data_IF_980193706992
#
_entry.id   IF_980193706992
#
_cell.length_a   1.000
_cell.length_b   1.000
_cell.length_c   1.000
_cell.angle_alpha   90.00
_cell.angle_beta   90.00
_cell.angle_gamma   90.00
#
_symmetry.space_group_name_H-M   'P 1'
#
loop_
_entity.id
_entity.type
_entity.pdbx_description
1 polymer ?
#
# COMPACT_ATOMS: atom_id res chain seq x y z
N UNK A 1 2.73 30.50 -2.42
CA UNK A 1 3.33 29.04 -1.77
C UNK A 1 2.33 28.11 -0.98
N UNK A 2 2.12 28.70 0.06
CA UNK A 2 1.32 27.76 0.92
C UNK A 2 0.48 27.11 -0.12
N UNK A 3 -0.53 28.48 0.00
CA UNK A 3 -1.86 28.02 -1.28
C UNK A 3 -1.96 27.04 -2.34
N UNK A 4 -0.53 27.06 -2.72
CA UNK A 4 -0.60 26.41 -4.01
C UNK A 4 -0.13 24.82 -3.47
N UNK A 5 0.96 24.53 -2.86
CA UNK A 5 1.07 23.25 -1.48
C UNK A 5 0.28 22.78 -1.12
N UNK A 6 -1.18 23.58 -0.47
CA UNK A 6 -2.47 22.81 -0.55
C UNK A 6 -3.08 22.72 -1.61
N UNK A 7 -3.68 23.14 -2.58
CA UNK A 7 -4.05 22.71 -3.66
C UNK A 7 -3.53 21.22 -3.98
N UNK A 8 -2.18 20.95 -4.13
CA UNK A 8 -1.59 20.08 -4.89
C UNK A 8 -1.26 19.08 -3.90
N UNK A 9 -1.62 19.16 -2.47
CA UNK A 9 -1.55 17.96 -1.52
C UNK A 9 -2.96 16.90 -1.70
N UNK A 10 -3.74 18.43 -1.79
CA UNK A 10 -5.37 17.63 -2.05
C UNK A 10 -5.99 16.92 -3.70
N UNK A 11 -5.01 17.33 -4.29
CA UNK A 11 -4.86 16.63 -5.60
C UNK A 11 -4.78 15.16 -5.54
N UNK A 12 -3.55 15.03 -4.87
CA UNK A 12 -2.26 14.00 -5.12
C UNK A 12 -3.43 13.24 -3.86
N UNK A 13 -3.81 13.25 -2.60
CA UNK A 13 -4.67 12.85 -1.84
C UNK A 13 -5.83 11.93 -2.62
N UNK A 14 -6.53 13.19 -3.07
CA UNK A 14 -7.44 12.04 -4.07
C UNK A 14 -7.00 11.69 -5.27
N UNK A 15 -6.03 11.60 -5.82
CA UNK A 15 -5.56 10.66 -6.82
C UNK A 15 -5.20 9.53 -6.26
N UNK A 16 -4.59 9.42 -4.86
CA UNK A 16 -4.00 8.37 -4.43
C UNK A 16 -4.95 7.22 -3.88
N UNK A 17 -6.24 8.03 -2.91
CA UNK A 17 -7.42 7.56 -2.88
C UNK A 17 -8.33 6.95 -3.70
N UNK A 18 -7.90 7.31 -4.51
CA UNK A 18 -8.82 6.68 -5.94
C UNK A 18 -8.04 5.47 -6.20
N UNK A 19 -6.53 5.16 -6.50
CA UNK A 19 -5.90 4.15 -7.22
C UNK A 19 -6.43 3.44 -6.02
N UNK A 20 -6.02 3.47 -4.40
CA UNK A 20 -6.29 2.84 -3.55
C UNK A 20 -7.78 1.82 -3.52
N UNK A 21 -8.95 3.01 -3.52
CA UNK A 21 -10.46 2.08 -4.12
C UNK A 21 -10.03 1.32 -5.67
N UNK A 22 -9.50 1.81 -6.52
CA UNK A 22 -9.71 1.05 -7.85
C UNK A 22 -8.95 -0.16 -7.58
N UNK A 23 -7.84 -0.26 -6.77
CA UNK A 23 -7.12 -1.60 -6.55
C UNK A 23 -7.86 -2.73 -5.52
N UNK A 24 -9.04 -2.14 -4.26
CA UNK A 24 -9.66 -2.94 -3.64
C UNK A 24 -11.15 -3.44 -4.03
N UNK A 25 -11.39 -2.41 -5.50
CA UNK A 25 -12.68 -2.88 -5.71
C UNK A 25 -12.57 -4.29 -6.54
N UNK A 26 -14.10 -4.83 -6.00
CA UNK A 26 -14.18 -6.37 -6.53
C UNK A 26 -15.27 -5.98 -7.94
N UNK A 27 -15.57 -5.19 -8.43
CA UNK A 27 -16.46 -5.48 -9.04
C UNK A 27 -15.86 -4.78 -10.32
N UNK A 28 -16.18 -5.36 -11.58
CA UNK A 28 -16.20 -4.56 -12.88
C UNK A 28 -17.04 -4.21 -13.96
N UNK A 29 -16.84 -3.29 -14.38
CA UNK A 29 -18.36 -2.83 -15.18
C UNK A 29 -18.09 -3.17 -16.61
N UNK A 30 -18.62 -4.25 -17.80
CA UNK A 30 -18.68 -4.86 -18.92
C UNK A 30 -19.92 -4.66 -18.84
N UNK A 31 -20.33 -3.73 -20.52
CA UNK A 31 -21.09 -3.89 -21.39
C UNK A 31 -22.53 -3.08 -20.39
N UNK A 32 -22.32 -2.17 -19.77
CA UNK A 32 -23.37 -1.37 -18.59
C UNK A 32 -23.60 -2.07 -17.11
N UNK A 33 -22.89 -3.73 -17.14
CA UNK A 33 -23.74 -4.65 -16.10
C UNK A 33 -22.53 -4.68 -15.33
N UNK A 34 -22.17 -4.45 -14.27
CA UNK A 34 -22.05 -4.85 -12.71
C UNK A 34 -21.56 -6.20 -12.34
N UNK A 35 -20.64 -6.65 -12.73
CA UNK A 35 -20.07 -7.65 -12.35
C UNK A 35 -18.75 -8.01 -12.12
N UNK A 36 -18.69 -9.30 -10.98
CA UNK A 36 -17.54 -9.74 -10.12
C UNK A 36 -16.34 -9.85 -11.20
N UNK A 37 -15.59 -9.47 -10.48
CA UNK A 37 -14.07 -9.21 -11.04
C UNK A 37 -13.91 -10.39 -10.71
N UNK A 38 -13.06 -11.35 -12.05
CA UNK A 38 -12.22 -12.80 -12.06
C UNK A 38 -11.70 -12.92 -10.80
N UNK A 39 -11.03 -11.06 -10.50
CA UNK A 39 -9.82 -11.20 -9.29
C UNK A 39 -10.66 -10.66 -7.65
N UNK A 40 -11.74 -10.52 -8.25
CA UNK A 40 -12.65 -10.04 -6.83
C UNK A 40 -12.05 -10.19 -5.29
N UNK A 41 -11.98 -12.08 -5.52
CA UNK A 41 -10.92 -12.40 -4.55
C UNK A 41 -9.93 -11.99 -3.49
N UNK A 42 -9.02 -11.86 -4.92
CA UNK A 42 -7.73 -10.92 -4.50
C UNK A 42 -7.53 -9.67 -3.91
N UNK A 43 -8.36 -9.00 -4.98
CA UNK A 43 -8.74 -7.00 -4.27
C UNK A 43 -9.09 -7.48 -3.21
N UNK A 44 -10.26 -8.24 -2.78
CA UNK A 44 -10.99 -8.20 -1.26
C UNK A 44 -10.04 -8.86 0.16
N UNK A 45 -9.54 -9.29 -0.47
CA UNK A 45 -8.16 -10.03 0.41
C UNK A 45 -6.99 -9.16 0.83
N UNK A 46 -6.73 -8.10 -0.36
CA UNK A 46 -6.30 -7.10 -0.29
C UNK A 46 -6.22 -5.73 0.66
N UNK A 47 -7.71 -5.61 0.68
CA UNK A 47 -8.62 -4.66 1.30
C UNK A 47 -8.45 -4.99 3.01
N UNK A 48 -9.01 -6.53 2.76
CA UNK A 48 -9.14 -7.17 4.45
C UNK A 48 -7.37 -6.97 5.23
N UNK A 49 -6.98 -7.53 4.07
CA UNK A 49 -5.23 -7.45 4.95
C UNK A 49 -4.60 -6.26 4.80
N UNK A 50 -5.05 -5.21 4.11
CA UNK A 50 -5.05 -3.45 5.01
C UNK A 50 -5.65 -3.04 6.18
N UNK A 51 -6.86 -3.10 6.10
CA UNK A 51 -7.57 -2.93 7.48
C UNK A 51 -6.80 -3.92 8.76
N UNK A 52 -6.11 -5.52 8.66
CA UNK A 52 -5.88 -6.08 9.59
C UNK A 52 -4.76 -5.33 9.84
N UNK A 53 -3.96 -4.91 8.84
CA UNK A 53 -2.56 -4.68 8.63
C UNK A 53 -2.53 -3.05 10.25
N UNK A 54 -3.86 -2.31 9.64
CA UNK A 54 -3.86 -1.10 10.54
C UNK A 54 -4.17 -1.05 12.04
N UNK A 55 -5.04 -2.02 12.11
CA UNK A 55 -5.72 -2.68 13.40
C UNK A 55 -4.21 -3.62 14.16
N UNK A 56 -3.65 -4.21 13.91
CA UNK A 56 -2.51 -4.40 14.17
C UNK A 56 -1.10 -3.91 14.65
N UNK A 57 -0.96 -2.76 13.54
CA UNK A 57 -0.18 -1.54 13.95
C UNK A 57 -0.12 -1.00 14.77
N UNK A 58 -1.55 -0.72 14.80
CA UNK A 58 -1.87 0.02 16.57
C UNK A 58 -1.73 -0.45 17.78
N UNK A 59 -2.02 -1.95 17.58
CA UNK A 59 -1.69 -2.81 18.76
C UNK A 59 -0.63 -3.06 19.13
N UNK A 60 0.06 -3.47 18.32
CA UNK A 60 2.40 -3.31 18.01
C UNK A 60 2.54 -2.14 18.78
N UNK A 61 2.21 -0.93 18.08
CA UNK A 61 2.35 0.32 18.87
C UNK A 61 1.70 0.38 20.37
N UNK A 62 1.06 0.47 20.57
CA UNK A 62 0.31 0.20 22.34
C UNK A 62 1.04 -0.82 23.02
N UNK A 63 1.69 -1.75 22.59
CA UNK A 63 2.67 -2.90 22.57
C UNK A 63 3.85 -2.80 23.22
N UNK A 64 4.37 -2.00 21.81
CA UNK A 64 5.79 -1.51 22.15
C UNK A 64 6.15 0.11 22.96
N UNK A 65 4.72 0.54 23.67
CA UNK A 65 5.04 0.99 24.46
C UNK A 65 4.79 0.49 25.96
N UNK A 66 3.82 -0.19 26.03
CA UNK A 66 3.58 -0.67 27.16
C UNK A 66 4.65 -1.86 28.13
N UNK A 67 5.21 -2.22 27.50
CA UNK A 67 6.23 -3.58 27.47
C UNK A 67 7.26 -3.23 27.07
N UNK A 68 7.74 -1.59 27.09
CA UNK A 68 9.12 -1.27 26.76
C UNK A 68 9.97 -2.50 25.83
N UNK A 69 9.27 -3.04 24.35
CA UNK A 69 9.84 -4.01 23.68
C UNK A 69 11.14 -3.42 22.92
N UNK A 70 12.37 -3.85 23.30
CA UNK A 70 13.26 -3.49 22.24
C UNK A 70 14.26 -5.16 22.09
N UNK A 71 14.62 -4.79 20.76
CA UNK A 71 15.61 -5.47 20.49
C UNK A 71 14.96 -6.70 19.91
N UNK A 72 15.35 -8.44 20.01
CA UNK A 72 14.98 -9.48 19.41
C UNK A 72 13.32 -9.20 19.96
N UNK A 73 12.75 -9.17 20.64
CA UNK A 73 11.33 -9.06 21.19
C UNK A 73 10.54 -8.59 20.49
N UNK A 74 10.76 -7.21 20.43
CA UNK A 74 10.35 -6.49 19.14
C UNK A 74 10.26 -7.04 17.80
N UNK A 75 11.55 -7.81 17.26
CA UNK A 75 11.20 -8.19 16.20
C UNK A 75 10.20 -9.38 15.87
N UNK A 76 9.91 -10.60 17.09
CA UNK A 76 9.81 -11.39 17.13
C UNK A 76 8.38 -11.15 16.73
N UNK A 77 7.65 -9.87 17.81
CA UNK A 77 6.08 -9.20 18.01
C UNK A 77 5.79 -8.70 16.76
N UNK A 78 6.19 -7.89 16.22
CA UNK A 78 6.37 -6.71 15.07
C UNK A 78 6.42 -7.93 13.47
N UNK A 79 7.20 -9.24 13.52
CA UNK A 79 7.23 -10.50 12.38
C UNK A 79 5.91 -11.36 12.81
N UNK A 80 5.10 -11.70 13.90
CA UNK A 80 4.37 -12.50 14.09
C UNK A 80 2.76 -11.57 14.03
N UNK A 81 2.84 -10.05 14.15
CA UNK A 81 1.80 -9.01 13.96
C UNK A 81 1.64 -9.02 12.24
N UNK A 82 2.66 -8.66 11.59
CA UNK A 82 2.49 -9.29 10.23
C UNK A 82 2.23 -10.55 9.63
N UNK A 83 2.65 -11.41 10.20
CA UNK A 83 2.05 -12.24 9.59
C UNK A 83 0.82 -12.95 10.29
N UNK A 84 0.07 -12.54 10.82
CA UNK A 84 -1.56 -12.67 11.78
C UNK A 84 -2.27 -11.75 10.87
N UNK A 85 -1.96 -10.24 10.56
CA UNK A 85 -2.21 -9.78 9.53
C UNK A 85 -3.01 -10.08 8.06
N UNK A 86 -1.77 -11.05 7.72
CA UNK A 86 -1.67 -11.95 5.88
C UNK A 86 -2.61 -12.86 6.03
N UNK A 87 -2.47 -13.42 7.55
CA UNK A 87 -3.51 -14.53 7.44
C UNK A 87 -4.55 -14.56 7.73
N UNK A 88 -4.97 -13.81 8.36
CA UNK A 88 -6.58 -13.10 9.07
C UNK A 88 -7.08 -12.41 7.78
N UNK A 89 -6.58 -11.55 6.67
CA UNK A 89 -7.25 -10.87 5.34
C UNK A 89 -7.34 -11.71 4.56
N UNK A 90 -6.56 -12.83 4.19
CA UNK A 90 -6.66 -14.05 3.47
C UNK A 90 -7.76 -14.52 3.77
N UNK A 91 -7.76 -15.23 5.01
CA UNK A 91 -9.28 -15.71 5.52
C UNK A 91 -10.24 -15.38 4.94
N UNK A 92 -10.63 -13.63 5.22
CA UNK A 92 -11.65 -12.84 5.90
C UNK A 92 -12.03 -12.02 4.41
N UNK A 93 -11.80 -12.51 2.88
CA UNK A 93 -12.20 -11.28 2.23
C UNK A 93 -13.21 -10.88 2.20
N UNK A 94 -12.78 -8.99 2.10
CA UNK A 94 -14.06 -8.16 1.83
C UNK A 94 -14.38 -7.35 0.51
N UNK A 95 -15.60 -8.13 0.10
CA UNK A 95 -15.77 -8.00 -1.06
C UNK A 95 -16.78 -6.56 -1.06
N UNK A 96 -16.06 -5.44 -1.53
CA UNK A 96 -16.54 -4.17 -1.89
C UNK A 96 -16.38 -3.08 -2.90
N UNK A 97 -17.65 -2.36 -2.89
CA UNK A 97 -17.65 -1.40 -4.38
C UNK A 97 -16.49 -0.18 -4.48
N UNK A 98 -16.38 0.11 -5.26
CA UNK A 98 -15.00 1.21 -5.35
C UNK A 98 -15.74 2.32 -4.76
N UNK A 99 -16.70 2.62 -4.09
CA UNK A 99 -17.78 3.62 -3.61
C UNK A 99 -17.22 3.45 -2.24
N UNK A 100 -17.67 2.52 -1.60
CA UNK A 100 -17.41 2.17 -0.29
C UNK A 100 -15.85 2.22 0.15
N UNK A 101 -15.08 1.61 -0.51
CA UNK A 101 -13.84 1.66 -0.77
C UNK A 101 -13.14 3.25 -0.59
N UNK A 102 -13.74 3.94 -1.34
CA UNK A 102 -13.16 5.25 -1.63
C UNK A 102 -14.13 6.21 -0.16
N UNK A 103 -14.98 6.17 0.48
CA UNK A 103 -15.54 6.67 1.55
C UNK A 103 -14.70 5.99 2.79
N UNK A 104 -14.17 4.49 2.73
CA UNK A 104 -13.36 3.99 3.73
C UNK A 104 -12.56 4.45 4.00
N UNK A 105 -11.64 5.11 2.69
CA UNK A 105 -10.21 5.79 2.64
C UNK A 105 -9.88 7.11 3.06
N UNK A 106 -11.13 8.01 2.30
CA UNK A 106 -11.11 9.14 2.97
C UNK A 106 -11.78 9.10 4.79
N UNK A 107 -12.49 8.42 5.24
CA UNK A 107 -12.63 8.18 6.90
C UNK A 107 -11.24 7.85 7.27
N UNK A 108 -10.46 7.04 6.92
CA UNK A 108 -9.15 6.45 7.25
C UNK A 108 -8.14 7.99 7.38
N UNK A 109 -8.11 8.14 5.96
CA UNK A 109 -7.47 9.53 6.23
C UNK A 109 -7.35 10.67 7.45
N UNK A 110 -8.87 10.84 7.66
CA UNK A 110 -9.29 11.78 8.71
C UNK A 110 -8.98 11.39 9.65
N UNK A 111 -9.32 10.23 10.38
CA UNK A 111 -9.17 9.55 11.70
C UNK A 111 -7.24 9.45 11.71
N UNK A 112 -6.63 9.07 10.45
CA UNK A 112 -4.75 9.39 10.65
C UNK A 112 -4.15 10.69 11.05
N UNK A 113 -5.09 11.56 10.43
CA UNK A 113 -4.24 13.08 10.59
C UNK A 113 -4.46 13.19 12.05
N UNK A 114 -5.43 12.99 12.67
CA UNK A 114 -5.52 13.35 14.17
C UNK A 114 -4.98 12.25 15.34
N UNK A 115 -4.32 11.48 14.71
CA UNK A 115 -3.76 10.44 15.32
C UNK A 115 -2.39 10.94 15.85
N UNK A 116 -1.44 10.42 17.22
CA UNK A 116 -0.56 11.08 17.15
C UNK A 116 0.65 9.57 16.03
N UNK A 117 1.42 10.29 15.64
CA UNK A 117 2.36 9.57 14.75
C UNK A 117 3.44 8.02 15.13
N UNK A 118 3.35 8.49 16.71
CA UNK A 118 3.89 6.60 17.27
C UNK A 118 3.00 5.98 17.73
N UNK A 119 1.88 6.28 17.63
CA UNK A 119 0.45 5.37 17.44
C UNK A 119 0.29 4.85 16.38
N UNK A 120 0.41 5.16 14.98
CA UNK A 120 -0.13 4.36 13.90
C UNK A 120 1.21 4.58 12.83
N UNK A 121 1.75 5.94 12.24
CA UNK A 121 2.86 5.92 11.65
C UNK A 121 4.12 5.07 12.00
N UNK A 122 4.62 4.82 13.23
CA UNK A 122 5.68 4.42 13.17
C UNK A 122 5.76 2.87 13.42
N UNK A 123 4.87 2.14 14.10
CA UNK A 123 4.48 0.66 14.30
C UNK A 123 3.90 -0.12 12.99
N UNK A 124 3.73 0.84 12.10
CA UNK A 124 2.85 0.74 10.68
C UNK A 124 4.14 0.31 9.39
N UNK A 125 5.13 1.60 10.02
CA UNK A 125 6.43 1.48 8.60
C UNK A 125 7.45 0.50 9.31
N UNK A 126 7.15 -0.19 10.53
CA UNK A 126 7.86 -0.94 11.18
C UNK A 126 7.90 -2.16 10.02
N UNK A 127 6.54 -2.69 10.68
CA UNK A 127 6.02 -3.46 9.64
C UNK A 127 6.14 -3.82 8.18
N UNK A 128 5.91 -2.93 7.58
CA UNK A 128 6.21 -2.77 6.15
C UNK A 128 7.52 -2.82 5.89
N UNK A 129 8.67 -3.18 6.66
CA UNK A 129 9.25 -3.64 6.33
C UNK A 129 9.93 -5.24 6.57
N UNK A 130 9.36 -5.65 7.09
CA UNK A 130 8.87 -7.03 7.16
C UNK A 130 8.40 -7.36 5.73
N UNK A 131 7.21 -7.20 5.10
CA UNK A 131 6.17 -7.09 4.05
C UNK A 131 7.22 -7.01 3.37
N UNK A 132 7.78 -5.73 3.14
CA UNK A 132 8.78 -5.53 1.62
C UNK A 132 9.91 -6.50 1.61
N UNK A 133 10.49 -7.02 2.47
CA UNK A 133 11.44 -7.68 2.66
C UNK A 133 11.77 -9.19 1.98
N UNK A 134 10.04 -9.46 3.07
CA UNK A 134 9.89 -10.99 2.40
C UNK A 134 9.10 -10.67 1.01
N UNK A 135 9.07 -9.80 0.23
CA UNK A 135 8.49 -9.89 -1.37
C UNK A 135 9.28 -9.89 -2.38
N UNK A 136 10.96 -8.95 -1.32
CA UNK A 136 11.96 -8.93 -2.13
C UNK A 136 12.56 -10.63 -2.28
N UNK A 137 12.74 -11.44 -1.26
CA UNK A 137 13.07 -12.69 -1.13
C UNK A 137 12.12 -13.21 -1.81
N UNK A 138 11.02 -13.41 -1.92
CA UNK A 138 9.83 -14.07 -2.28
C UNK A 138 9.96 -14.50 -4.38
N UNK A 139 10.53 -12.55 -4.42
CA UNK A 139 10.51 -12.56 -5.66
C UNK A 139 12.14 -13.16 -6.28
N UNK A 140 13.16 -12.56 -5.87
CA UNK A 140 14.66 -13.40 -6.14
C UNK A 140 14.53 -15.01 -6.05
N UNK A 141 13.57 -15.44 -4.81
CA UNK A 141 13.68 -17.22 -4.74
C UNK A 141 12.56 -17.63 -6.08
N UNK A 142 11.56 -16.89 -6.23
CA UNK A 142 10.79 -17.15 -6.82
C UNK A 142 11.24 -17.48 -8.62
N UNK A 143 12.15 -16.07 -9.15
CA UNK A 143 12.67 -16.26 -10.30
C UNK A 143 14.43 -17.31 -10.26
N UNK A 144 14.81 -17.84 -9.30
CA UNK A 144 15.68 -18.84 -9.17
C UNK A 144 14.84 -20.11 -9.30
N UNK A 145 14.10 -20.51 -8.47
CA UNK A 145 12.85 -22.00 -8.22
C UNK A 145 12.46 -21.97 -9.66
N UNK A 146 11.77 -20.79 -9.86
CA UNK A 146 10.73 -20.97 -11.12
C UNK A 146 11.01 -20.93 -12.38
N UNK A 147 12.34 -20.67 -13.11
CA UNK A 147 13.41 -20.35 -14.01
C UNK A 147 11.94 -19.91 -15.36
N UNK A 148 11.47 -18.80 -15.30
CA UNK A 148 10.62 -18.19 -15.75
C UNK A 148 11.02 -18.02 -17.40
N UNK A 149 10.46 -18.37 -18.48
CA UNK A 149 10.93 -18.02 -19.97
C UNK A 149 10.36 -17.01 -20.25
N UNK A 150 11.87 -15.79 -20.19
CA UNK A 150 11.43 -14.41 -20.61
C UNK A 150 11.05 -14.47 -22.23
N UNK A 151 9.70 -14.55 -22.66
CA UNK A 151 9.18 -13.97 -23.64
C UNK A 151 8.76 -12.22 -24.08
N UNK A 152 9.21 -12.30 -23.58
CA UNK A 152 8.89 -10.22 -23.67
C UNK A 152 10.13 -9.74 -24.76
N UNK A 153 9.72 -8.53 -25.72
CA UNK A 153 10.53 -8.25 -26.61
C UNK A 153 10.88 -7.46 -25.67
N UNK A 154 12.45 -7.26 -26.65
CA UNK A 154 13.79 -6.36 -26.05
C UNK A 154 13.16 -5.16 -26.27
N UNK A 155 12.49 -4.51 -27.16
CA UNK A 155 11.84 -2.99 -26.95
C UNK A 155 10.46 -3.28 -27.85
N UNK A 156 9.61 -2.60 -27.24
CA UNK A 156 8.36 -2.21 -26.98
C UNK A 156 8.24 -1.02 -27.93
N UNK A 157 8.73 -0.09 -28.07
CA UNK A 157 8.56 1.24 -28.36
C UNK A 157 8.90 2.12 -27.47
N UNK A 158 8.46 3.58 -27.72
CA UNK A 158 8.45 4.94 -26.89
C UNK A 158 6.60 5.06 -26.44
N UNK A 159 5.98 4.55 -26.78
CA UNK A 159 4.71 4.96 -27.07
C UNK A 159 3.50 3.84 -26.04
N UNK A 160 2.46 3.97 -25.53
CA UNK A 160 1.87 2.78 -24.58
C UNK A 160 0.16 3.43 -24.99
N UNK A 161 -0.22 2.73 -25.42
CA UNK A 161 -1.77 2.73 -26.04
C UNK A 161 -2.37 3.67 -25.04
N UNK A 162 -2.57 3.21 -23.91
CA UNK A 162 -2.93 3.40 -22.46
C UNK A 162 -2.41 4.97 -21.80
N UNK A 163 -1.17 5.30 -21.85
CA UNK A 163 -0.47 6.22 -20.90
C UNK A 163 0.48 7.14 -22.04
N UNK A 164 -0.20 6.73 -23.25
CA UNK A 164 0.36 7.45 -24.24
C UNK A 164 1.87 7.48 -24.52
N UNK A 165 2.39 8.87 -24.70
CA UNK A 165 4.36 8.66 -24.89
C UNK A 165 4.87 7.84 -23.38
N UNK A 166 6.05 7.31 -23.25
CA UNK A 166 6.77 7.12 -22.79
C UNK A 166 7.16 8.19 -21.96
N UNK A 167 8.21 8.84 -22.57
CA UNK A 167 8.72 10.32 -21.84
C UNK A 167 7.67 11.44 -22.02
N UNK A 168 7.41 12.25 -20.84
CA UNK A 168 7.99 12.12 -19.84
C UNK A 168 7.56 11.17 -18.37
N UNK A 169 6.52 10.57 -18.86
CA UNK A 169 5.77 10.14 -18.15
C UNK A 169 6.35 9.05 -17.32
N UNK A 170 7.30 8.44 -17.71
CA UNK A 170 8.10 7.55 -17.37
C UNK A 170 8.89 7.67 -16.23
N UNK A 171 9.20 8.79 -16.55
CA UNK A 171 10.46 9.72 -15.88
C UNK A 171 9.93 10.27 -14.23
N UNK A 172 8.85 10.79 -14.88
CA UNK A 172 8.12 11.67 -13.79
C UNK A 172 7.99 10.86 -12.66
N UNK A 173 7.52 9.44 -12.78
CA UNK A 173 6.75 8.33 -12.05
C UNK A 173 7.97 7.80 -11.63
N UNK A 174 8.66 7.24 -11.96
CA UNK A 174 10.25 6.92 -11.41
C UNK A 174 10.65 8.13 -10.31
N UNK A 175 10.91 9.27 -10.82
CA UNK A 175 11.34 10.22 -10.15
C UNK A 175 10.39 10.32 -8.76
N UNK A 176 8.85 10.27 -9.34
CA UNK A 176 8.16 10.42 -7.71
C UNK A 176 8.29 8.98 -7.07
N UNK A 177 8.69 8.41 -6.88
CA UNK A 177 9.20 6.76 -6.27
C UNK A 177 10.41 6.97 -5.39
N UNK A 178 11.56 8.12 -6.40
CA UNK A 178 12.99 8.22 -5.59
C UNK A 178 12.81 9.24 -5.21
N UNK A 179 12.19 10.42 -4.90
CA UNK A 179 12.10 11.52 -4.24
C UNK A 179 10.89 11.88 -3.66
N UNK A 180 10.06 10.74 -3.34
CA UNK A 180 8.63 11.00 -2.64
C UNK A 180 9.21 12.02 -0.83
N UNK A 181 8.17 12.20 -0.43
CA UNK A 181 8.37 12.99 0.95
C UNK A 181 8.29 12.72 1.98
N UNK A 182 8.84 11.16 2.31
CA UNK A 182 9.60 10.59 2.93
C UNK A 182 11.12 11.01 3.53
N UNK A 183 11.39 11.21 2.82
CA UNK A 183 12.92 11.59 2.97
C UNK A 183 12.98 13.02 3.40
N UNK A 184 12.19 13.94 3.35
CA UNK A 184 12.02 15.31 3.71
C UNK A 184 11.97 15.04 5.36
N UNK A 185 10.84 14.50 5.18
CA UNK A 185 10.09 13.72 6.83
C UNK A 185 11.25 13.44 7.42
N UNK A 186 12.24 12.26 7.16
CA UNK A 186 13.65 12.35 7.59
C UNK A 186 14.89 13.01 7.80
N UNK A 187 14.69 13.92 7.14
CA UNK A 187 15.80 15.17 7.28
C UNK A 187 14.94 16.04 7.94
N UNK A 188 13.86 16.46 8.30
CA UNK A 188 13.36 17.47 9.42
C UNK A 188 13.51 17.13 10.83
N UNK A 189 13.57 15.62 10.80
CA UNK A 189 13.86 14.77 12.45
C UNK A 189 12.24 14.74 12.86
N UNK A 190 11.44 15.23 12.36
CA UNK A 190 10.32 14.27 12.73
C UNK A 190 9.46 13.15 12.97
N UNK A 191 10.61 12.28 12.98
CA UNK A 191 11.01 10.79 12.71
C UNK A 191 10.70 10.43 14.22
#
# INVERSE_FOLDING_TARGET
ILIFCWLFTLIVIAAFADMVAGTFNAYTVKDGVTELAAAAQTNGAAGSISIAFIVFAMVFGVLQKKLNLEGKSEFFVGLACTVASLAIGMAFPLIGGKNAWTGFTFAYIFFASVLPMWLLKQPRDYMTTFMFAGMILGAVVGIVVAHPNMNLPMYTGFTNEKLGNMFPILFVTVACGAVSGFHSLVSSGTS
#
